data_IF_412217716120
#
_entry.id   IF_412217716120
#
_cell.length_a   1.000
_cell.length_b   1.000
_cell.length_c   1.000
_cell.angle_alpha   90.00
_cell.angle_beta   90.00
_cell.angle_gamma   90.00
#
_symmetry.space_group_name_H-M   'P 1'
#
loop_
_entity.id
_entity.type
_entity.pdbx_description
1 polymer ?
#
# COMPACT_ATOMS: atom_id res chain seq x y z
N UNK A 1 21.54 -70.65 34.74
CA UNK A 1 20.95 -69.72 35.23
C UNK A 1 20.44 -68.46 34.55
N UNK A 2 19.73 -68.26 32.92
CA UNK A 2 18.70 -67.67 33.32
C UNK A 2 18.29 -66.32 33.63
N UNK A 3 18.12 -65.58 32.45
CA UNK A 3 16.68 -64.43 32.06
C UNK A 3 16.99 -63.00 32.33
N UNK A 4 17.62 -62.87 31.86
CA UNK A 4 16.89 -61.27 31.36
C UNK A 4 17.37 -60.70 29.99
N UNK A 5 16.96 -61.11 29.24
CA UNK A 5 16.94 -60.56 27.87
C UNK A 5 14.98 -60.25 27.15
N UNK A 6 15.32 -59.09 27.15
CA UNK A 6 13.83 -59.19 26.45
C UNK A 6 12.89 -57.86 26.90
N UNK A 7 13.17 -56.89 26.92
CA UNK A 7 11.85 -55.84 26.95
C UNK A 7 12.47 -54.39 26.98
N UNK A 8 13.49 -54.17 25.52
CA UNK A 8 14.40 -52.68 24.78
C UNK A 8 14.13 -52.88 23.89
N UNK A 9 13.17 -53.75 23.28
CA UNK A 9 13.01 -54.19 21.70
C UNK A 9 11.86 -53.49 20.99
N UNK A 10 10.73 -53.19 21.92
CA UNK A 10 9.82 -52.84 21.40
C UNK A 10 9.45 -51.09 21.54
N UNK A 11 10.15 -50.10 22.74
CA UNK A 11 9.98 -49.46 22.83
C UNK A 11 10.40 -48.40 21.85
N UNK A 12 11.64 -48.80 21.71
CA UNK A 12 12.84 -48.02 20.42
C UNK A 12 12.08 -48.32 19.16
N UNK A 13 11.35 -49.19 18.93
CA UNK A 13 10.56 -49.23 17.66
C UNK A 13 9.28 -48.27 17.60
N UNK A 14 8.89 -48.41 18.64
CA UNK A 14 7.44 -46.84 18.90
C UNK A 14 7.87 -45.86 18.96
N UNK A 15 9.31 -45.07 19.16
CA UNK A 15 9.69 -44.08 19.12
C UNK A 15 10.85 -44.00 17.43
N UNK A 16 10.88 -44.69 16.88
CA UNK A 16 10.97 -44.94 15.77
C UNK A 16 10.20 -44.65 14.75
N UNK A 17 9.12 -45.65 14.95
CA UNK A 17 7.45 -44.72 14.13
C UNK A 17 7.18 -43.49 14.46
N UNK A 18 7.39 -43.56 16.30
CA UNK A 18 6.90 -41.46 15.98
C UNK A 18 7.71 -40.57 15.31
N UNK A 19 8.86 -40.95 14.95
CA UNK A 19 9.88 -40.07 14.50
C UNK A 19 9.84 -39.83 13.00
N UNK A 20 9.27 -40.97 12.46
CA UNK A 20 8.99 -41.43 11.09
C UNK A 20 7.45 -40.64 10.46
N UNK A 21 6.69 -40.40 11.73
CA UNK A 21 5.87 -39.70 11.05
C UNK A 21 5.67 -38.14 11.75
N UNK A 22 6.90 -37.92 12.28
CA UNK A 22 7.13 -36.30 12.10
C UNK A 22 7.25 -35.79 10.59
N UNK A 23 8.55 -36.69 9.80
CA UNK A 23 9.60 -36.66 9.18
C UNK A 23 8.74 -36.67 7.51
N UNK A 24 7.30 -37.08 7.50
CA UNK A 24 6.76 -37.07 5.93
C UNK A 24 5.65 -36.33 6.21
N UNK A 25 5.27 -35.30 7.34
CA UNK A 25 4.12 -34.32 6.99
C UNK A 25 5.35 -32.94 7.02
N UNK A 26 6.48 -32.68 6.68
CA UNK A 26 7.35 -31.85 6.50
C UNK A 26 7.42 -31.41 4.97
N UNK A 27 6.76 -31.47 4.38
CA UNK A 27 6.43 -31.65 2.91
C UNK A 27 5.33 -30.55 2.93
N UNK A 28 5.71 -29.38 2.29
CA UNK A 28 4.75 -28.34 1.82
C UNK A 28 3.51 -27.71 3.63
N UNK A 29 4.47 -27.15 4.29
CA UNK A 29 3.80 -26.17 4.87
C UNK A 29 4.15 -24.66 3.91
N UNK A 30 3.37 -24.88 2.76
CA UNK A 30 2.70 -23.71 2.32
C UNK A 30 1.43 -23.19 3.56
N UNK A 31 1.91 -22.15 4.05
CA UNK A 31 0.45 -22.32 5.66
C UNK A 31 -0.64 -21.82 4.35
N UNK A 32 -1.56 -22.90 4.47
CA UNK A 32 -3.08 -22.32 4.37
C UNK A 32 -2.99 -21.24 5.23
N UNK A 33 -3.52 -20.18 5.14
CA UNK A 33 -4.03 -19.48 6.29
C UNK A 33 -5.33 -20.15 7.31
N UNK A 34 -5.20 -20.98 8.25
CA UNK A 34 -6.03 -21.02 9.13
C UNK A 34 -7.18 -20.17 8.81
N UNK A 35 -7.93 -21.23 7.72
CA UNK A 35 -9.21 -20.41 7.36
C UNK A 35 -10.12 -21.10 8.66
N UNK A 36 -10.35 -20.43 9.73
CA UNK A 36 -11.33 -21.21 10.66
C UNK A 36 -12.59 -20.48 9.64
N UNK A 37 -13.51 -22.24 9.30
CA UNK A 37 -14.83 -21.98 8.85
C UNK A 37 -15.13 -20.64 7.35
N UNK A 38 -14.87 -21.10 6.47
CA UNK A 38 -16.22 -20.72 5.68
C UNK A 38 -15.30 -20.01 4.36
N UNK A 39 -15.49 -20.37 2.84
CA UNK A 39 -15.51 -19.54 1.79
C UNK A 39 -13.76 -20.03 1.35
N UNK A 40 -12.93 -21.06 1.26
CA UNK A 40 -12.20 -21.54 0.65
C UNK A 40 -11.62 -19.94 -0.62
N UNK A 41 -11.36 -19.37 -1.32
CA UNK A 41 -11.25 -18.54 -2.24
C UNK A 41 -10.61 -19.25 -3.05
N UNK A 42 -10.93 -19.77 -4.32
CA UNK A 42 -10.08 -20.98 -5.31
C UNK A 42 -9.11 -19.99 -5.86
N UNK A 43 -8.39 -20.53 -6.10
CA UNK A 43 -6.85 -19.81 -6.35
C UNK A 43 -7.13 -19.24 -7.73
N UNK A 44 -8.25 -19.02 -8.55
CA UNK A 44 -8.27 -19.47 -9.72
C UNK A 44 -9.11 -18.40 -10.33
N UNK A 45 -9.34 -17.37 -9.26
CA UNK A 45 -10.64 -16.32 -9.47
C UNK A 45 -10.35 -14.72 -8.78
N UNK A 46 -9.08 -14.56 -8.48
CA UNK A 46 -8.55 -13.59 -7.72
C UNK A 46 -8.08 -12.55 -8.41
N UNK A 47 -8.25 -11.36 -7.95
CA UNK A 47 -7.86 -10.05 -7.86
C UNK A 47 -6.40 -9.96 -8.20
N UNK A 48 -5.80 -9.17 -9.30
CA UNK A 48 -4.44 -9.24 -10.08
C UNK A 48 -3.48 -8.40 -9.26
N UNK A 49 -3.84 -7.82 -8.27
CA UNK A 49 -2.60 -6.85 -7.56
C UNK A 49 -3.19 -7.23 -6.37
N UNK A 50 -1.71 -7.31 -5.43
CA UNK A 50 -1.79 -6.90 -3.87
C UNK A 50 -1.95 -5.48 -3.49
N UNK A 51 -2.69 -5.78 -2.64
CA UNK A 51 -3.02 -3.77 -2.72
C UNK A 51 -2.61 -4.06 -0.53
N UNK A 52 -1.28 -3.61 -1.01
CA UNK A 52 -0.82 -3.53 0.72
C UNK A 52 -1.27 -2.23 1.20
N UNK A 53 -1.71 -1.97 2.61
CA UNK A 53 -1.83 -0.93 3.19
C UNK A 53 -1.24 -1.12 4.24
N UNK A 54 -0.12 -0.08 5.09
CA UNK A 54 0.36 -0.04 5.81
C UNK A 54 -0.74 0.19 7.33
N UNK A 55 -0.43 0.68 8.32
CA UNK A 55 -1.06 0.53 9.39
C UNK A 55 -2.10 2.44 9.30
N UNK A 56 -3.11 1.97 9.77
CA UNK A 56 -3.64 3.28 9.45
C UNK A 56 -3.62 4.42 10.56
N UNK A 57 -3.52 5.44 10.88
CA UNK A 57 -3.73 6.18 11.86
C UNK A 57 -4.82 6.80 12.36
N UNK A 58 -4.77 6.65 13.86
CA UNK A 58 -6.57 6.70 14.33
C UNK A 58 -6.06 8.36 14.96
N UNK A 59 -6.88 9.00 15.10
CA UNK A 59 -7.15 10.19 15.31
C UNK A 59 -7.63 10.14 16.80
N UNK A 60 -6.75 10.38 18.13
CA UNK A 60 -7.34 10.91 19.32
C UNK A 60 -8.17 12.12 19.28
N UNK A 61 -9.17 11.86 20.42
CA UNK A 61 -9.84 13.09 20.76
C UNK A 61 -9.10 14.35 21.29
N UNK A 62 -9.81 15.72 20.66
CA UNK A 62 -9.14 16.42 21.26
C UNK A 62 -10.06 17.72 21.90
N UNK A 63 -9.91 18.18 22.66
CA UNK A 63 -10.98 19.87 23.32
C UNK A 63 -10.13 20.63 22.64
N UNK A 64 -11.36 21.05 21.51
CA UNK A 64 -10.47 22.75 21.20
C UNK A 64 -10.99 23.94 22.17
N UNK A 65 -12.36 23.95 22.89
CA UNK A 65 -12.81 24.60 23.96
C UNK A 65 -11.70 24.45 24.80
N UNK A 66 -11.16 24.27 25.58
CA UNK A 66 -10.04 24.42 26.75
C UNK A 66 -8.84 25.01 25.79
N UNK A 67 -8.38 25.03 24.64
CA UNK A 67 -7.51 25.38 23.84
C UNK A 67 -7.53 26.57 22.92
N UNK A 68 -8.63 26.83 22.60
CA UNK A 68 -9.30 27.47 21.22
C UNK A 68 -10.44 28.91 21.80
N UNK A 69 -11.14 28.47 22.92
CA UNK A 69 -12.29 29.05 23.89
C UNK A 69 -12.04 30.73 23.80
N UNK A 70 -10.91 31.00 24.28
CA UNK A 70 -10.54 32.52 24.38
C UNK A 70 -9.98 33.17 23.19
N UNK A 71 -10.33 32.31 22.16
CA UNK A 71 -8.97 32.84 20.71
C UNK A 71 -10.47 32.63 19.64
N UNK A 72 -11.03 31.97 19.43
CA UNK A 72 -12.19 31.96 18.20
C UNK A 72 -13.41 31.86 18.90
N UNK A 73 -14.55 32.39 18.13
CA UNK A 73 -16.15 32.54 18.29
C UNK A 73 -16.49 30.78 18.58
N UNK A 74 -17.32 30.35 19.58
CA UNK A 74 -17.94 29.53 19.49
C UNK A 74 -18.45 28.56 18.82
N UNK A 75 -19.03 29.14 17.76
CA UNK A 75 -19.51 28.59 16.81
C UNK A 75 -18.43 27.77 15.88
N UNK A 76 -17.44 28.47 15.60
CA UNK A 76 -15.62 27.82 14.77
C UNK A 76 -15.39 26.70 16.20
N UNK A 77 -15.30 26.40 17.22
CA UNK A 77 -15.14 25.73 18.01
C UNK A 77 -15.44 24.68 18.06
N UNK A 78 -17.14 24.63 18.51
CA UNK A 78 -18.10 23.68 18.42
C UNK A 78 -18.05 22.99 17.15
N UNK A 79 -17.56 23.70 15.70
CA UNK A 79 -17.62 22.99 14.47
C UNK A 79 -16.29 21.99 14.48
N UNK A 80 -15.14 22.86 14.74
CA UNK A 80 -13.54 22.13 15.08
C UNK A 80 -14.21 20.76 15.59
N UNK A 81 -14.58 20.62 16.97
CA UNK A 81 -15.13 19.51 17.72
C UNK A 81 -15.65 18.49 17.38
N UNK A 82 -17.02 18.80 16.91
CA UNK A 82 -18.11 18.12 16.14
C UNK A 82 -17.76 16.75 14.61
N UNK A 83 -16.63 17.98 13.99
CA UNK A 83 -16.32 17.16 13.05
C UNK A 83 -14.90 16.53 13.03
N UNK A 84 -14.02 16.62 14.34
CA UNK A 84 -13.26 15.81 14.89
C UNK A 84 -13.64 14.47 15.37
N UNK A 85 -14.89 14.62 16.62
CA UNK A 85 -15.22 13.70 17.38
C UNK A 85 -15.54 12.92 16.40
N UNK A 86 -16.60 13.64 14.80
CA UNK A 86 -16.67 12.21 13.90
C UNK A 86 -15.78 11.33 13.46
N UNK A 87 -14.60 12.19 12.84
CA UNK A 87 -13.74 11.37 12.26
C UNK A 87 -13.00 10.15 13.77
N UNK A 88 -12.86 10.72 14.97
CA UNK A 88 -12.24 9.83 15.84
C UNK A 88 -13.03 8.78 15.95
N UNK A 89 -14.45 9.00 16.32
CA UNK A 89 -15.61 7.91 16.38
C UNK A 89 -15.69 6.63 15.34
N UNK A 90 -15.64 7.28 13.80
CA UNK A 90 -15.54 6.22 12.55
C UNK A 90 -14.04 5.88 12.35
N UNK A 91 -12.89 6.30 12.29
CA UNK A 91 -11.54 5.81 12.45
C UNK A 91 -11.54 4.79 13.83
N UNK A 92 -11.95 4.93 14.68
CA UNK A 92 -11.91 4.25 15.47
C UNK A 92 -12.73 2.69 15.47
N UNK A 93 -13.42 2.75 14.67
CA UNK A 93 -14.50 1.72 14.18
C UNK A 93 -14.15 0.87 12.77
N UNK A 94 -13.35 1.27 12.32
CA UNK A 94 -12.59 1.01 11.04
C UNK A 94 -11.25 0.22 11.49
N UNK A 95 -10.54 0.24 12.76
CA UNK A 95 -9.38 0.48 12.81
C UNK A 95 -9.47 -1.38 12.96
N UNK A 96 -10.49 -1.98 14.19
CA UNK A 96 -10.50 -3.21 14.35
C UNK A 96 -11.02 -4.42 13.47
N UNK A 97 -11.92 -3.47 12.25
CA UNK A 97 -12.62 -4.37 11.21
C UNK A 97 -11.51 -4.72 9.98
N UNK A 98 -10.63 -4.26 9.76
CA UNK A 98 -9.60 -4.35 8.70
C UNK A 98 -8.33 -5.65 8.81
N UNK A 99 -8.63 -5.81 9.92
CA UNK A 99 -7.59 -7.15 10.65
C UNK A 99 -8.56 -7.94 10.81
N UNK A 100 -10.03 -8.03 11.11
CA UNK A 100 -11.09 -9.16 11.04
C UNK A 100 -11.49 -9.57 9.82
N UNK A 101 -11.37 -10.60 9.25
CA UNK A 101 -13.02 -11.13 8.45
C UNK A 101 -13.43 -11.27 8.83
N UNK A 102 -14.64 -10.58 9.23
CA UNK A 102 -15.69 -10.49 10.20
C UNK A 102 -17.00 -11.26 8.82
N UNK A 103 -17.43 -12.14 9.31
CA UNK A 103 -18.53 -12.83 8.92
C UNK A 103 -19.63 -11.83 9.29
N UNK A 104 -19.97 -10.82 8.64
CA UNK A 104 -21.01 -9.94 8.83
C UNK A 104 -21.79 -10.01 7.68
N UNK A 105 -23.00 -11.36 7.75
CA UNK A 105 -23.92 -11.63 7.05
C UNK A 105 -24.06 -10.11 7.33
N UNK A 106 -24.55 -9.76 5.64
CA UNK A 106 -25.31 -8.24 5.14
C UNK A 106 -26.60 -8.13 5.80
N UNK A 107 -26.39 -8.15 7.15
CA UNK A 107 -27.94 -7.29 7.90
C UNK A 107 -27.66 -5.89 8.39
N UNK A 108 -28.21 -5.19 7.33
CA UNK A 108 -28.85 -3.43 7.61
C UNK A 108 -28.34 -3.32 9.42
N UNK A 109 -27.52 -2.31 9.09
CA UNK A 109 -27.72 -0.90 10.01
C UNK A 109 -26.85 -0.54 10.56
N UNK A 110 -26.18 0.63 9.82
CA UNK A 110 -25.69 1.92 10.57
C UNK A 110 -23.95 1.40 10.69
N UNK A 111 -23.31 0.96 9.72
CA UNK A 111 -21.94 0.96 9.68
C UNK A 111 -20.76 2.07 8.92
N UNK A 112 -20.49 2.59 9.51
CA UNK A 112 -19.38 3.78 9.02
C UNK A 112 -18.81 3.33 7.85
N UNK A 113 -18.96 3.65 6.55
CA UNK A 113 -18.45 3.40 5.72
C UNK A 113 -16.98 3.98 5.33
N UNK A 114 -16.18 3.20 4.76
CA UNK A 114 -14.64 4.10 4.18
C UNK A 114 -15.12 5.07 3.63
N UNK A 115 -16.49 5.16 2.86
CA UNK A 115 -16.63 6.33 1.98
C UNK A 115 -16.86 7.81 3.28
N UNK A 116 -17.57 6.99 3.91
CA UNK A 116 -18.33 8.29 5.27
C UNK A 116 -16.97 8.94 5.93
N UNK A 117 -16.48 7.67 6.20
CA UNK A 117 -14.88 8.38 6.82
C UNK A 117 -14.26 9.50 6.04
N UNK A 118 -14.35 8.89 4.24
CA UNK A 118 -13.13 9.31 3.64
C UNK A 118 -14.23 10.99 3.53
N UNK A 119 -15.13 10.89 3.17
CA UNK A 119 -16.49 12.56 3.26
C UNK A 119 -16.44 12.84 4.74
N UNK A 120 -16.39 12.30 5.69
CA UNK A 120 -15.76 13.84 7.05
C UNK A 120 -14.69 13.95 7.26
N UNK A 121 -13.49 13.61 6.71
CA UNK A 121 -12.37 14.00 6.21
C UNK A 121 -12.30 15.00 5.82
N UNK A 122 -12.91 14.69 4.43
CA UNK A 122 -13.11 16.19 3.39
C UNK A 122 -13.67 17.29 3.52
N UNK A 123 -14.77 17.32 4.71
CA UNK A 123 -15.42 17.79 5.52
C UNK A 123 -14.39 18.78 6.23
N UNK A 124 -13.70 18.24 7.23
CA UNK A 124 -13.14 18.66 8.28
C UNK A 124 -11.93 19.69 7.71
N UNK A 125 -11.07 19.40 6.61
CA UNK A 125 -10.15 19.87 6.23
C UNK A 125 -10.09 21.51 5.93
N UNK A 126 -11.08 21.71 5.19
CA UNK A 126 -11.40 23.18 5.23
C UNK A 126 -11.88 24.01 6.43
N UNK A 127 -12.23 23.43 7.57
CA UNK A 127 -12.68 24.26 8.50
C UNK A 127 -10.89 23.99 9.42
N UNK A 128 -10.30 22.76 9.61
CA UNK A 128 -8.77 22.94 10.26
C UNK A 128 -8.02 23.67 9.22
N UNK A 129 -8.18 23.76 8.22
CA UNK A 129 -6.72 25.07 7.26
C UNK A 129 -7.04 26.68 7.80
N UNK A 130 -8.40 26.57 8.72
CA UNK A 130 -8.49 28.26 8.66
C UNK A 130 -7.46 28.26 10.19
N UNK A 131 -7.27 27.64 11.27
CA UNK A 131 -6.29 28.01 12.22
C UNK A 131 -4.76 27.83 11.45
N UNK A 132 -3.71 27.39 9.91
CA UNK A 132 -3.12 27.45 9.37
C UNK A 132 -2.90 28.65 8.76
N UNK A 133 -4.10 29.28 8.50
CA UNK A 133 -4.59 30.75 7.50
C UNK A 133 -3.49 31.80 7.89
N UNK A 134 -2.47 32.31 6.99
CA UNK A 134 -1.89 33.57 7.07
C UNK A 134 -0.81 33.48 8.33
N UNK A 135 -0.37 32.99 8.97
CA UNK A 135 0.84 33.12 9.70
C UNK A 135 0.07 33.45 11.24
N UNK A 136 -1.00 32.29 11.20
CA UNK A 136 -1.81 32.53 13.01
C UNK A 136 -1.34 32.19 13.83
N UNK A 137 -1.13 32.76 15.12
CA UNK A 137 -0.67 32.13 16.15
C UNK A 137 -1.41 30.63 16.74
N UNK A 138 -2.39 30.47 16.16
CA UNK A 138 -3.30 29.41 16.21
C UNK A 138 -3.02 27.97 16.02
N UNK A 139 -2.02 28.23 14.87
CA UNK A 139 -1.17 26.99 14.10
C UNK A 139 -0.67 25.66 15.58
N UNK A 140 -0.15 27.03 17.01
CA UNK A 140 0.43 26.14 17.73
C UNK A 140 0.09 26.02 18.71
N UNK A 141 -1.38 26.28 19.15
CA UNK A 141 -2.43 26.14 20.27
C UNK A 141 -2.89 24.82 20.60
N UNK A 142 -2.92 23.67 19.44
CA UNK A 142 -3.56 22.83 20.04
C UNK A 142 -2.85 21.68 19.42
N UNK A 143 -2.63 20.92 20.44
CA UNK A 143 -2.14 19.52 20.48
C UNK A 143 -2.71 18.59 20.04
N UNK A 144 -2.82 18.31 18.52
CA UNK A 144 -3.06 17.11 17.73
C UNK A 144 -2.34 15.79 18.09
N UNK A 145 -2.86 14.77 18.56
CA UNK A 145 -2.47 13.00 18.94
C UNK A 145 -3.48 11.78 18.07
N UNK A 146 -2.09 11.48 17.68
CA UNK A 146 -2.73 10.32 16.87
C UNK A 146 -1.57 9.05 16.73
N UNK A 147 -2.13 7.63 17.18
CA UNK A 147 -1.77 6.36 16.96
C UNK A 147 -1.70 5.79 15.45
N UNK A 148 -0.86 4.87 15.37
CA UNK A 148 -0.34 4.20 14.25
C UNK A 148 -1.01 3.18 14.54
N UNK A 149 -1.81 1.81 14.22
CA UNK A 149 -2.54 0.94 14.94
C UNK A 149 -1.37 -0.50 14.67
N UNK A 150 -0.68 -0.26 14.39
CA UNK A 150 0.69 -1.32 13.84
C UNK A 150 1.67 -1.43 14.88
N UNK A 151 1.94 -0.51 15.20
CA UNK A 151 2.96 0.46 16.24
C UNK A 151 2.42 0.41 17.66
N UNK A 152 2.58 -0.74 17.98
CA UNK A 152 1.60 -0.96 19.29
C UNK A 152 1.19 -0.44 20.29
N UNK A 153 0.57 0.74 19.46
CA UNK A 153 -0.58 1.76 20.28
C UNK A 153 0.32 2.95 21.13
N UNK A 154 1.45 3.42 20.29
CA UNK A 154 2.23 4.39 19.85
C UNK A 154 1.82 5.86 19.72
N UNK A 155 1.91 6.74 21.02
CA UNK A 155 0.87 7.74 20.64
C UNK A 155 1.72 9.03 20.05
N UNK A 156 1.72 9.27 19.12
CA UNK A 156 2.56 10.85 19.00
C UNK A 156 1.28 11.58 18.80
N UNK A 157 2.09 12.81 19.27
CA UNK A 157 1.55 14.21 19.21
C UNK A 157 2.60 15.50 19.26
N UNK A 158 1.61 16.02 18.41
CA UNK A 158 2.69 17.88 17.68
C UNK A 158 1.41 18.73 18.43
N UNK A 159 2.03 19.64 18.66
CA UNK A 159 1.11 21.47 18.64
C UNK A 159 1.59 22.10 17.55
N UNK A 160 0.84 21.30 16.53
CA UNK A 160 1.10 22.01 15.24
C UNK A 160 -0.33 21.74 14.25
N UNK A 161 -0.97 22.65 13.57
CA UNK A 161 -2.18 22.43 12.89
C UNK A 161 -1.48 21.80 11.45
N UNK A 162 -0.34 22.00 11.03
CA UNK A 162 -0.08 21.20 9.86
C UNK A 162 0.25 20.29 10.05
N UNK A 163 0.59 19.28 10.87
CA UNK A 163 0.81 18.12 11.29
C UNK A 163 -0.53 17.65 11.63
N UNK A 164 -1.74 18.22 11.70
CA UNK A 164 -2.86 17.70 11.77
C UNK A 164 -2.76 17.84 10.14
N UNK A 165 -2.99 18.50 9.31
CA UNK A 165 -3.49 18.28 7.93
C UNK A 165 -2.73 17.61 7.40
N UNK A 166 -1.23 16.93 7.68
CA UNK A 166 -0.61 15.99 7.22
C UNK A 166 -1.32 14.38 7.44
N UNK A 167 -1.60 14.44 8.76
CA UNK A 167 -2.25 13.17 9.60
C UNK A 167 -3.49 12.79 8.49
N UNK A 168 -4.62 14.07 8.27
CA UNK A 168 -5.76 13.73 7.28
C UNK A 168 -5.21 13.36 6.52
N UNK A 169 -4.24 14.15 5.34
CA UNK A 169 -4.01 13.51 4.02
C UNK A 169 -3.71 12.18 3.67
N UNK A 170 -2.91 11.58 4.82
CA UNK A 170 -1.93 10.14 4.92
C UNK A 170 -2.96 9.55 5.08
N UNK A 171 -4.12 9.41 6.19
CA UNK A 171 -5.54 8.84 6.23
C UNK A 171 -6.14 8.58 5.01
N UNK A 172 -6.75 9.75 4.34
CA UNK A 172 -7.33 10.10 3.48
C UNK A 172 -6.60 8.71 2.01
N UNK A 173 -5.31 9.20 2.19
CA UNK A 173 -4.57 7.93 1.17
C UNK A 173 -4.71 6.72 1.60
N UNK A 174 -4.63 6.28 3.02
CA UNK A 174 -4.68 4.94 3.16
C UNK A 174 -6.18 4.22 3.25
N UNK A 175 -7.19 5.05 3.26
CA UNK A 175 -8.63 4.65 2.94
C UNK A 175 -8.89 4.53 1.38
N UNK A 176 -7.95 5.59 0.78
CA UNK A 176 -8.33 5.33 -0.70
C UNK A 176 -7.68 3.61 -1.02
N UNK A 177 -6.44 3.38 -0.60
CA UNK A 177 -5.56 2.38 -1.12
C UNK A 177 -6.66 0.83 -0.46
N UNK A 178 -7.41 1.18 0.76
CA UNK A 178 -8.20 0.57 1.62
C UNK A 178 -9.20 0.03 0.40
N UNK A 179 -9.89 0.82 -0.08
CA UNK A 179 -10.89 1.16 -1.26
C UNK A 179 -10.56 0.58 -2.11
N UNK A 180 -9.45 0.99 -2.96
CA UNK A 180 -8.67 0.04 -4.41
C UNK A 180 -8.83 -1.64 -3.64
N UNK A 181 -8.08 -2.32 -2.71
CA UNK A 181 -8.27 -3.06 -2.25
C UNK A 181 -9.58 -4.08 -2.38
N UNK A 182 -10.77 -3.28 -1.73
CA UNK A 182 -12.29 -3.69 -1.33
C UNK A 182 -12.72 -3.76 -3.11
N UNK A 183 -12.54 -3.49 -4.36
CA UNK A 183 -13.16 -3.25 -5.76
C UNK A 183 -12.15 -4.54 -6.01
N UNK A 184 -10.61 -4.94 -5.54
CA UNK A 184 -10.13 -5.97 -6.40
C UNK A 184 -10.41 -7.18 -5.89
N UNK A 185 -10.92 -7.22 -4.46
CA UNK A 185 -11.69 -8.61 -4.38
C UNK A 185 -12.71 -9.14 -4.64
N UNK A 186 -12.73 -10.28 -4.92
CA UNK A 186 -13.78 -10.76 -5.73
C UNK A 186 -14.68 -10.85 -5.06
N UNK A 187 -16.05 -10.91 -5.57
CA UNK A 187 -17.76 -10.57 -5.08
C UNK A 187 -17.93 -11.72 -5.17
N UNK A 188 -18.18 -12.56 -3.90
CA UNK A 188 -18.63 -14.26 -3.77
C UNK A 188 -20.24 -14.09 -4.58
N UNK A 189 -20.41 -14.55 -5.49
CA UNK A 189 -21.49 -15.19 -5.77
C UNK A 189 -22.53 -16.44 -4.83
N UNK A 190 -23.90 -16.17 -4.41
CA UNK A 190 -24.66 -17.07 -3.93
C UNK A 190 -24.26 -18.77 -4.26
N UNK A 191 -23.88 -18.89 -5.36
CA UNK A 191 -24.13 -20.09 -6.11
C UNK A 191 -22.36 -20.96 -6.16
N UNK A 192 -21.17 -19.65 -5.35
CA UNK A 192 -20.14 -20.44 -5.31
C UNK A 192 -19.01 -20.58 -6.26
N UNK A 193 -20.07 -19.48 -8.07
CA UNK A 193 -19.01 -19.07 -8.93
C UNK A 193 -18.61 -17.38 -8.56
N UNK A 194 -17.10 -17.58 -8.87
CA UNK A 194 -16.54 -16.24 -8.70
C UNK A 194 -16.49 -15.99 -10.21
N UNK A 195 -17.11 -14.69 -9.99
CA UNK A 195 -17.05 -13.98 -11.54
C UNK A 195 -15.11 -13.47 -11.45
N UNK A 196 -15.25 -13.43 -12.85
CA UNK A 196 -13.68 -13.04 -13.07
C UNK A 196 -14.11 -10.98 -12.85
N UNK A 197 -13.07 -10.43 -12.22
CA UNK A 197 -12.91 -9.26 -11.78
C UNK A 197 -13.77 -8.01 -13.37
N UNK A 198 -14.63 -7.57 -13.23
CA UNK A 198 -14.75 -6.93 -14.42
C UNK A 198 -13.57 -5.80 -14.70
N UNK A 199 -13.64 -5.27 -15.87
CA UNK A 199 -12.79 -4.66 -16.37
C UNK A 199 -13.19 -3.05 -15.87
N UNK A 200 -14.01 -2.79 -15.40
CA UNK A 200 -14.54 -1.12 -14.84
C UNK A 200 -14.29 -1.35 -13.63
N UNK A 201 -14.44 -2.80 -12.56
CA UNK A 201 -13.83 -2.43 -11.13
C UNK A 201 -12.15 -2.36 -11.25
N UNK A 202 -11.59 -2.72 -12.67
CA UNK A 202 -9.81 -2.42 -12.49
C UNK A 202 -9.91 -1.24 -12.93
N UNK A 203 -10.54 -0.58 -13.53
CA UNK A 203 -10.44 1.69 -14.10
C UNK A 203 -10.95 1.77 -13.28
N UNK A 204 -11.78 1.72 -12.34
CA UNK A 204 -11.76 2.42 -10.96
C UNK A 204 -10.87 2.08 -9.97
N UNK A 205 -10.35 0.69 -9.75
CA UNK A 205 -9.21 1.28 -9.12
C UNK A 205 -8.08 1.61 -9.28
N UNK A 206 -7.52 2.09 -10.49
CA UNK A 206 -6.52 3.05 -11.13
C UNK A 206 -6.69 4.03 -10.97
N UNK A 207 -7.87 4.66 -11.18
CA UNK A 207 -8.82 5.95 -10.63
C UNK A 207 -8.53 6.60 -9.24
N UNK A 208 -8.34 5.62 -8.21
CA UNK A 208 -8.17 4.83 -7.05
C UNK A 208 -6.77 5.08 -6.23
N UNK A 209 -5.78 4.87 -7.15
CA UNK A 209 -4.65 5.09 -7.02
C UNK A 209 -4.18 6.25 -6.71
N UNK A 210 -4.66 6.72 -8.56
CA UNK A 210 -4.21 8.15 -9.07
C UNK A 210 -4.44 9.28 -7.45
N UNK A 211 -5.76 8.93 -7.43
CA UNK A 211 -6.51 9.75 -6.13
C UNK A 211 -5.76 9.83 -4.87
N UNK A 212 -5.26 8.50 -4.44
CA UNK A 212 -4.62 8.35 -3.16
C UNK A 212 -3.10 9.00 -3.31
N UNK A 213 -2.05 8.87 -4.61
CA UNK A 213 -1.24 9.38 -4.81
C UNK A 213 -1.28 10.76 -4.76
N UNK A 214 -2.51 11.53 -4.89
CA UNK A 214 -2.62 13.18 -5.09
C UNK A 214 -2.33 13.27 -3.84
N UNK A 215 -3.46 12.66 -3.24
CA UNK A 215 -3.42 13.01 -1.47
C UNK A 215 -2.28 13.35 -1.09
N UNK A 216 -0.89 12.14 -1.38
CA UNK A 216 0.49 11.65 -0.92
C UNK A 216 1.77 13.35 -1.64
N UNK A 217 1.21 13.17 -2.93
CA UNK A 217 2.33 14.09 -3.50
C UNK A 217 1.62 15.77 -3.05
N UNK A 218 0.57 15.98 -2.62
CA UNK A 218 -0.08 17.13 -1.50
C UNK A 218 0.50 17.22 -0.65
N UNK A 219 0.53 16.17 0.17
CA UNK A 219 1.14 15.99 1.36
C UNK A 219 3.06 16.33 1.40
N UNK A 220 3.42 15.53 0.79
CA UNK A 220 5.21 16.18 0.88
C UNK A 220 4.92 17.56 -0.17
N UNK A 221 4.75 18.08 -1.18
CA UNK A 221 4.89 19.18 -1.76
C UNK A 221 4.36 20.32 -1.57
N UNK A 222 3.51 20.83 -0.60
CA UNK A 222 2.57 21.54 -0.20
C UNK A 222 2.50 21.94 1.58
N UNK A 223 2.43 20.37 2.11
CA UNK A 223 2.02 20.36 3.92
C UNK A 223 3.73 20.42 4.21
N UNK A 224 4.38 19.30 4.35
CA UNK A 224 5.52 18.96 4.96
C UNK A 224 6.33 20.27 4.65
N UNK A 225 6.42 20.90 2.99
CA UNK A 225 7.06 22.40 3.56
C UNK A 225 6.73 23.01 4.73
N UNK A 226 5.52 23.20 5.14
CA UNK A 226 5.03 24.23 5.67
C UNK A 226 5.61 23.81 6.98
N UNK A 227 5.89 22.79 7.83
CA UNK A 227 6.57 22.75 8.91
C UNK A 227 7.48 22.90 9.29
N UNK A 228 8.14 23.56 10.45
CA UNK A 228 9.42 24.01 10.72
C UNK A 228 10.42 22.73 10.86
N UNK A 229 11.45 22.71 10.37
CA UNK A 229 12.42 21.66 10.08
C UNK A 229 12.70 21.13 11.07
N UNK A 230 12.49 21.09 12.24
CA UNK A 230 12.62 20.80 13.68
C UNK A 230 11.71 19.35 14.04
N UNK A 231 9.97 20.30 13.89
CA UNK A 231 9.37 19.33 13.55
C UNK A 231 8.78 18.55 12.83
N UNK A 232 10.01 18.86 11.30
CA UNK A 232 10.09 17.29 10.03
C UNK A 232 11.02 16.06 10.85
N UNK A 233 11.71 17.14 11.85
CA UNK A 233 12.93 15.67 11.93
C UNK A 233 12.30 14.92 12.96
N UNK A 234 11.25 15.14 13.65
CA UNK A 234 10.48 14.75 15.22
C UNK A 234 9.13 13.84 14.30
N UNK A 235 8.73 13.99 12.94
CA UNK A 235 7.50 13.40 12.75
C UNK A 235 7.83 11.73 13.02
N UNK A 236 6.71 11.44 13.71
CA UNK A 236 6.71 9.80 13.17
C UNK A 236 6.84 9.45 12.25
N UNK A 237 7.78 8.07 11.64
CA UNK A 237 7.94 7.46 10.54
C UNK A 237 7.20 7.31 9.38
N UNK A 238 5.70 6.86 10.02
CA UNK A 238 5.20 6.82 8.89
C UNK A 238 4.28 8.54 8.29
N UNK A 239 4.82 9.24 8.53
CA UNK A 239 4.86 10.54 8.19
C UNK A 239 5.80 11.30 7.35
N UNK A 240 7.03 10.60 7.55
CA UNK A 240 8.47 10.93 7.18
C UNK A 240 8.12 11.23 5.81
N UNK A 241 8.97 12.27 4.71
CA UNK A 241 8.60 12.51 3.90
C UNK A 241 9.53 11.10 2.76
N UNK A 242 10.59 10.28 3.00
CA UNK A 242 10.56 9.35 2.44
C UNK A 242 9.56 8.33 2.01
N UNK A 243 9.25 7.97 2.98
CA UNK A 243 7.71 7.09 3.23
C UNK A 243 6.24 7.53 2.24
N UNK A 244 6.30 8.75 2.78
CA UNK A 244 4.76 9.31 1.83
C UNK A 244 5.14 9.38 0.05
N UNK A 245 6.55 9.50 -0.11
CA UNK A 245 7.09 9.57 -0.87
C UNK A 245 7.12 8.39 -2.22
N UNK A 246 7.32 7.04 -1.07
CA UNK A 246 7.61 5.91 -1.35
C UNK A 246 6.15 5.09 -1.39
N UNK A 247 4.75 5.55 -0.51
CA UNK A 247 3.11 5.49 -0.41
C UNK A 247 3.16 5.79 -1.72
N UNK A 248 3.68 7.12 -2.54
CA UNK A 248 2.76 7.96 -3.48
C UNK A 248 3.38 7.17 -4.46
N UNK A 249 4.57 6.63 -5.07
CA UNK A 249 5.14 5.65 -5.71
C UNK A 249 4.98 4.17 -5.94
N UNK A 250 4.42 3.59 -4.64
CA UNK A 250 3.40 2.11 -4.53
C UNK A 250 2.00 2.45 -5.41
N UNK A 251 1.45 3.72 -5.18
CA UNK A 251 0.35 3.50 -5.42
C UNK A 251 0.24 3.65 -6.88
N UNK A 252 1.25 4.48 -7.71
CA UNK A 252 0.89 4.71 -9.27
C UNK A 252 2.14 2.62 -9.77
N UNK A 253 3.05 2.31 -9.12
CA UNK A 253 3.40 1.19 -9.31
C UNK A 253 2.11 0.41 -9.45
N UNK A 254 1.01 0.24 -8.42
CA UNK A 254 0.06 -0.67 -8.32
C UNK A 254 -0.86 -0.65 -9.01
N UNK A 255 -1.07 0.91 -9.51
CA UNK A 255 -2.03 1.13 -11.02
C UNK A 255 -1.53 0.88 -11.70
N UNK A 256 -0.51 0.53 -12.61
CA UNK A 256 0.15 0.65 -13.63
C UNK A 256 0.39 -1.61 -13.72
N UNK A 257 0.58 -1.91 -12.58
CA UNK A 257 0.77 -3.16 -12.23
C UNK A 257 -1.04 -4.11 -12.88
N UNK A 258 -1.88 -3.14 -12.40
CA UNK A 258 -3.47 -3.65 -12.95
C UNK A 258 -3.50 -3.40 -14.17
N UNK A 259 -3.05 -2.05 -15.09
CA UNK A 259 -2.98 -2.08 -16.39
C UNK A 259 -2.30 -2.73 -17.18
N UNK A 260 -1.16 -3.51 -16.77
CA UNK A 260 0.34 -4.53 -17.54
C UNK A 260 -1.16 -5.73 -17.12
N UNK A 261 -2.15 -6.18 -16.47
CA UNK A 261 -3.16 -7.00 -16.32
C UNK A 261 -3.57 -7.06 -17.36
N UNK A 262 -4.32 -5.92 -17.28
CA UNK A 262 -5.55 -6.10 -18.59
C UNK A 262 -4.60 -5.74 -19.80
N UNK A 263 -4.09 -5.41 -20.07
CA UNK A 263 -3.04 -5.56 -21.08
C UNK A 263 -2.57 -7.08 -21.40
N UNK A 264 -2.41 -7.71 -20.36
CA UNK A 264 -2.66 -9.30 -20.83
C UNK A 264 -3.50 -10.27 -21.30
N UNK A 265 -4.35 -10.05 -20.50
CA UNK A 265 -5.66 -10.32 -20.99
C UNK A 265 -5.97 -9.32 -22.41
N UNK A 266 -5.89 -8.81 -22.65
CA UNK A 266 -6.15 -8.03 -24.17
C UNK A 266 -5.59 -8.94 -24.89
N UNK A 267 -6.22 -8.94 -26.03
CA UNK A 267 -5.79 -10.20 -27.38
C UNK A 267 -5.22 -9.07 -28.56
N UNK A 268 -5.26 -7.74 -27.72
CA UNK A 268 -5.04 -6.35 -28.78
C UNK A 268 -4.07 -5.64 -28.41
N UNK A 269 -3.49 -5.75 -27.04
CA UNK A 269 -2.74 -5.56 -26.54
C UNK A 269 -1.00 -6.05 -27.25
N UNK A 270 -0.16 -5.31 -27.60
CA UNK A 270 1.02 -6.00 -28.34
C UNK A 270 2.00 -6.00 -26.78
N UNK A 271 3.09 -6.51 -27.54
CA UNK A 271 4.22 -7.11 -26.95
C UNK A 271 4.96 -5.97 -26.21
N UNK A 272 5.05 -4.86 -27.28
CA UNK A 272 5.68 -3.80 -27.13
C UNK A 272 4.86 -2.85 -25.82
N UNK A 273 3.71 -2.81 -25.80
CA UNK A 273 2.40 -2.49 -24.62
C UNK A 273 3.19 -3.07 -23.02
N UNK A 274 2.89 -4.31 -23.42
CA UNK A 274 3.38 -5.14 -21.76
C UNK A 274 4.34 -4.93 -21.80
N UNK A 275 5.76 -4.40 -22.41
CA UNK A 275 6.81 -4.26 -22.28
C UNK A 275 6.96 -2.78 -21.60
N UNK A 276 6.42 -1.46 -22.47
CA UNK A 276 6.45 -0.79 -21.76
C UNK A 276 6.14 -0.62 -20.29
N UNK A 277 4.57 -1.01 -20.22
CA UNK A 277 4.21 -1.12 -18.28
C UNK A 277 5.12 -1.62 -17.87
N UNK A 278 5.77 -2.69 -18.42
CA UNK A 278 5.77 -3.38 -16.98
C UNK A 278 7.62 -2.94 -17.07
N UNK A 279 8.41 -1.94 -17.98
CA UNK A 279 9.76 -1.45 -17.43
C UNK A 279 8.71 0.07 -16.51
N UNK A 280 7.82 0.49 -16.80
CA UNK A 280 7.00 1.92 -16.07
C UNK A 280 7.34 1.54 -14.61
N UNK A 281 6.40 -0.19 -14.41
CA UNK A 281 5.99 -0.42 -13.15
C UNK A 281 7.70 -0.78 -12.52
N UNK A 282 8.78 -0.82 -13.35
CA UNK A 282 9.60 -1.34 -12.41
C UNK A 282 10.40 -0.18 -11.62
N UNK A 283 10.39 0.77 -12.75
CA UNK A 283 11.02 2.46 -12.03
C UNK A 283 10.15 3.28 -10.68
N UNK A 284 8.75 2.64 -10.75
CA UNK A 284 7.99 2.80 -9.86
C UNK A 284 8.79 2.45 -8.39
N UNK A 285 8.55 0.96 -8.56
CA UNK A 285 9.31 0.53 -7.65
C UNK A 285 10.45 0.55 -6.89
N UNK A 286 11.30 0.50 -7.95
CA UNK A 286 13.20 0.96 -7.91
C UNK A 286 12.37 2.44 -7.03
N UNK A 287 12.13 3.61 -7.39
CA UNK A 287 11.97 5.03 -6.71
C UNK A 287 11.50 4.51 -5.43
N UNK A 288 10.37 4.02 -5.28
CA UNK A 288 9.66 3.69 -4.23
C UNK A 288 10.92 3.06 -2.92
N UNK A 289 11.82 1.78 -3.40
CA UNK A 289 12.64 1.07 -2.77
C UNK A 289 13.72 2.50 -2.03
N UNK A 290 14.26 3.27 -3.35
CA UNK A 290 15.34 4.05 -2.73
C UNK A 290 14.73 5.12 -1.64
N UNK A 291 13.62 5.59 -1.89
CA UNK A 291 12.80 6.58 -0.69
C UNK A 291 13.04 6.09 0.54
N UNK A 292 12.83 4.48 0.92
CA UNK A 292 12.78 4.23 2.34
C UNK A 292 14.02 3.06 2.66
N UNK A 293 14.97 2.98 1.33
CA UNK A 293 15.93 2.48 1.97
C UNK A 293 17.05 2.64 2.63
N UNK A 294 16.78 3.47 3.57
CA UNK A 294 18.09 4.23 4.87
C UNK A 294 17.48 5.00 5.29
N UNK A 295 15.59 4.74 5.47
CA UNK A 295 15.16 5.26 6.75
C UNK A 295 15.19 4.52 7.78
N UNK A 296 15.15 4.92 8.87
CA UNK A 296 15.07 3.57 10.38
C UNK A 296 13.99 2.99 10.47
N UNK A 297 13.61 2.44 9.59
CA UNK A 297 12.66 1.18 9.65
C UNK A 297 12.71 0.38 10.52
N UNK A 298 13.28 0.24 11.87
CA UNK A 298 13.53 -0.52 12.18
C UNK A 298 11.52 -1.09 13.40
N UNK A 299 10.66 -0.78 13.09
CA UNK A 299 9.53 -1.24 13.82
C UNK A 299 8.88 -2.07 12.79
N UNK A 300 8.01 -3.13 13.33
CA UNK A 300 7.08 -4.22 12.77
C UNK A 300 6.78 -3.63 11.22
N UNK A 301 5.80 -2.63 11.08
CA UNK A 301 5.37 -2.07 9.95
C UNK A 301 6.29 -1.70 9.10
N UNK A 302 7.45 -1.01 9.39
CA UNK A 302 7.98 -0.01 8.79
C UNK A 302 9.21 -1.30 7.79
N UNK A 303 9.25 -1.98 8.09
CA UNK A 303 10.14 -3.75 7.74
C UNK A 303 9.05 -4.12 7.02
N UNK A 304 7.69 -4.42 7.31
CA UNK A 304 7.15 -5.10 6.37
C UNK A 304 6.67 -4.37 5.16
N UNK A 305 6.64 -2.85 5.42
CA UNK A 305 6.64 -1.94 4.15
C UNK A 305 7.69 -2.33 3.32
N UNK A 306 8.72 -1.99 3.63
CA UNK A 306 10.05 -2.09 3.29
C UNK A 306 10.33 -3.65 2.62
N UNK A 307 9.84 -4.90 2.94
CA UNK A 307 9.77 -5.88 2.40
C UNK A 307 8.99 -6.17 1.16
N UNK A 308 7.55 -5.64 0.82
CA UNK A 308 6.82 -5.61 0.75
C UNK A 308 7.17 -4.45 -0.81
N UNK A 309 7.77 -3.85 -0.63
CA UNK A 309 8.39 -2.62 -1.86
C UNK A 309 9.59 -3.78 -2.56
N UNK A 310 10.09 -4.04 -1.84
CA UNK A 310 11.66 -4.99 -2.57
C UNK A 310 10.94 -6.23 -2.88
N UNK A 311 10.05 -6.47 -2.64
CA UNK A 311 9.49 -8.26 -3.47
C UNK A 311 8.29 -7.44 -4.34
N UNK A 312 7.59 -6.41 -4.36
CA UNK A 312 7.39 -6.04 -5.34
C UNK A 312 8.09 -5.21 -6.74
N UNK A 313 9.02 -4.70 -6.36
CA UNK A 313 10.34 -4.41 -7.02
C UNK A 313 10.54 -5.48 -7.92
N UNK A 314 11.56 -6.56 -7.14
CA UNK A 314 12.26 -8.14 -7.86
C UNK A 314 11.19 -8.32 -9.02
N UNK A 315 9.83 -8.42 -9.05
CA UNK A 315 8.42 -8.68 -9.27
C UNK A 315 8.38 -8.25 -10.70
N UNK A 316 8.21 -6.55 -10.30
CA UNK A 316 8.53 -5.88 -11.59
C UNK A 316 9.42 -6.22 -12.59
N UNK A 317 10.64 -6.84 -12.01
CA UNK A 317 11.74 -6.94 -12.81
C UNK A 317 11.58 -8.28 -13.94
N UNK A 318 11.00 -9.23 -13.39
CA UNK A 318 10.80 -10.55 -13.49
C UNK A 318 9.87 -10.17 -14.89
N UNK A 319 8.41 -9.53 -14.48
CA UNK A 319 8.11 -8.78 -16.11
C UNK A 319 8.67 -8.15 -16.78
N UNK A 320 9.07 -6.88 -16.76
CA UNK A 320 10.07 -6.52 -17.62
C UNK A 320 11.04 -7.24 -18.48
N UNK A 321 12.03 -7.77 -17.96
CA UNK A 321 12.82 -8.72 -18.45
C UNK A 321 12.04 -9.99 -19.39
N UNK A 322 11.08 -10.53 -19.12
CA UNK A 322 10.58 -11.72 -19.88
C UNK A 322 9.56 -10.29 -21.20
N UNK A 323 9.15 -9.53 -20.77
CA UNK A 323 8.55 -8.91 -22.34
C UNK A 323 9.22 -8.35 -22.85
N UNK A 324 10.63 -7.80 -22.38
CA UNK A 324 11.58 -7.56 -23.14
C UNK A 324 12.11 -8.70 -24.23
N UNK A 325 12.93 -9.54 -23.21
CA UNK A 325 13.21 -11.00 -24.15
C UNK A 325 12.20 -11.28 -24.98
N UNK A 326 10.71 -11.71 -24.85
CA UNK A 326 9.96 -12.00 -26.37
C UNK A 326 10.20 -11.08 -27.47
N UNK A 327 10.21 -9.75 -27.39
CA UNK A 327 10.56 -8.63 -28.48
C UNK A 327 11.88 -8.73 -29.05
N UNK A 328 12.95 -9.49 -27.88
CA UNK A 328 14.16 -9.43 -28.56
C UNK A 328 14.11 -10.65 -29.53
N UNK A 329 13.43 -11.96 -29.30
CA UNK A 329 13.47 -12.70 -29.70
C UNK A 329 12.29 -12.65 -31.14
N UNK A 330 11.71 -12.03 -31.21
CA UNK A 330 10.99 -11.22 -32.72
C UNK A 330 11.79 -10.72 -33.64
N UNK A 331 12.90 -10.39 -32.98
CA UNK A 331 14.12 -10.36 -33.72
C UNK A 331 14.59 -10.99 -34.78
N UNK A 332 15.20 -11.01 -35.92
CA UNK A 332 15.75 -12.30 -36.95
C UNK A 332 17.19 -11.79 -36.78
N UNK A 333 17.89 -11.77 -36.20
CA UNK A 333 19.41 -11.49 -35.73
C UNK A 333 19.79 -12.85 -34.82
N UNK A 334 20.79 -13.49 -34.96
CA UNK A 334 21.47 -14.23 -33.96
C UNK A 334 21.87 -13.49 -32.68
N UNK A 335 22.35 -12.46 -32.79
CA UNK A 335 22.50 -11.47 -31.63
C UNK A 335 21.19 -11.08 -30.52
N UNK A 336 20.22 -11.18 -31.12
CA UNK A 336 18.92 -10.69 -31.02
C UNK A 336 18.37 -11.87 -30.40
N UNK A 337 18.12 -13.25 -30.58
CA UNK A 337 17.87 -14.34 -29.90
C UNK A 337 18.89 -14.64 -28.84
N UNK A 338 20.19 -14.55 -28.57
CA UNK A 338 21.27 -14.60 -27.89
C UNK A 338 20.36 -13.96 -26.85
N UNK A 339 20.24 -12.23 -26.79
CA UNK A 339 20.31 -11.38 -25.82
C UNK A 339 18.55 -11.72 -24.89
N UNK A 340 17.84 -12.63 -26.44
CA UNK A 340 16.55 -12.96 -26.07
C UNK A 340 16.48 -13.95 -24.85
N UNK A 341 17.30 -15.03 -25.24
CA UNK A 341 17.27 -16.18 -24.40
C UNK A 341 18.08 -15.16 -22.57
N UNK A 342 19.42 -14.79 -22.51
CA UNK A 342 19.72 -13.54 -21.82
C UNK A 342 18.69 -13.47 -20.77
N UNK A 343 17.53 -12.19 -21.46
CA UNK A 343 16.68 -11.58 -20.86
C UNK A 343 15.75 -12.76 -20.60
N UNK A 344 15.17 -13.85 -21.12
CA UNK A 344 14.17 -14.92 -20.27
C UNK A 344 15.20 -15.53 -19.19
N UNK A 345 15.92 -15.96 -19.43
CA UNK A 345 16.82 -16.37 -17.96
C UNK A 345 16.59 -15.37 -16.47
N UNK A 346 17.18 -14.30 -17.40
CA UNK A 346 17.44 -12.82 -15.86
C UNK A 346 15.48 -13.25 -15.61
N UNK A 347 14.49 -13.22 -16.05
CA UNK A 347 13.27 -13.03 -15.71
C UNK A 347 12.59 -14.32 -14.57
N UNK A 348 13.56 -15.39 -15.19
CA UNK A 348 13.25 -16.68 -14.19
C UNK A 348 14.05 -16.31 -12.73
N UNK A 349 15.34 -15.99 -13.19
CA UNK A 349 15.79 -15.45 -11.46
C UNK A 349 15.08 -14.66 -11.37
N UNK A 350 14.72 -13.16 -11.75
CA UNK A 350 14.42 -12.74 -10.61
C UNK A 350 13.13 -13.18 -9.84
N UNK A 351 12.09 -13.75 -11.22
CA UNK A 351 10.71 -14.34 -10.33
C UNK A 351 11.05 -15.58 -9.46
N UNK A 352 12.14 -16.11 -9.45
CA UNK A 352 12.36 -16.97 -7.98
C UNK A 352 12.90 -16.04 -7.07
N UNK A 353 13.61 -14.99 -7.09
CA UNK A 353 14.12 -13.89 -6.18
C UNK A 353 13.01 -13.48 -5.32
N UNK A 354 11.35 -13.09 -6.85
CA UNK A 354 10.71 -12.80 -5.43
C UNK A 354 9.70 -13.43 -4.92
N UNK A 355 9.55 -14.62 -5.07
CA UNK A 355 9.08 -15.59 -4.49
C UNK A 355 9.66 -15.95 -3.00
N UNK A 356 10.89 -15.85 -3.08
CA UNK A 356 11.53 -15.65 -1.89
C UNK A 356 11.43 -13.95 -0.82
N UNK A 357 11.40 -13.35 -1.10
CA UNK A 357 10.88 -11.81 -1.31
C UNK A 357 9.37 -11.76 -0.68
N UNK A 358 8.64 -12.61 -1.50
CA UNK A 358 7.17 -12.55 -0.87
C UNK A 358 6.96 -13.33 0.43
N UNK A 359 7.93 -14.57 0.30
CA UNK A 359 7.85 -15.51 1.67
C UNK A 359 8.40 -14.48 2.80
N UNK A 360 9.42 -13.71 3.01
CA UNK A 360 9.78 -12.53 3.43
C UNK A 360 8.97 -11.90 4.10
N UNK A 361 8.49 -11.45 3.44
CA UNK A 361 7.40 -10.66 3.29
C UNK A 361 5.68 -11.16 4.35
N UNK A 362 5.74 -12.27 3.85
CA UNK A 362 4.90 -12.41 4.17
C UNK A 362 4.87 -13.73 6.06
N UNK A 363 6.23 -13.47 6.11
CA UNK A 363 6.61 -14.02 7.23
C UNK A 363 6.61 -12.68 8.77
N UNK A 364 6.81 -11.86 8.45
CA UNK A 364 7.39 -10.49 8.98
C UNK A 364 5.56 -10.10 9.48
N UNK A 365 6.39 -9.69 10.39
CA UNK A 365 4.69 -8.88 11.44
C UNK A 365 4.44 -7.63 11.23
N UNK A 366 3.29 -7.19 10.75
CA UNK A 366 2.09 -7.39 11.80
C UNK A 366 1.83 -8.98 10.34
N UNK A 367 1.32 -10.10 10.68
CA UNK A 367 0.78 -10.84 9.68
C UNK A 367 -0.55 -10.68 9.57
N UNK A 368 -1.59 -9.86 10.25
CA UNK A 368 -2.95 -9.55 10.25
C UNK A 368 -2.67 -8.36 8.51
N UNK A 369 -1.64 -7.89 8.22
CA UNK A 369 -1.44 -7.05 7.17
C UNK A 369 -1.29 -7.71 5.74
N UNK A 370 -1.05 -9.34 5.71
CA UNK A 370 -0.58 -9.88 4.48
C UNK A 370 -2.20 -9.99 3.62
N UNK A 371 -1.53 -9.29 2.58
CA UNK A 371 -2.99 -9.14 1.04
C UNK A 371 -2.90 -10.70 0.87
N UNK A 372 -3.70 -10.93 0.64
CA UNK A 372 -4.37 -11.93 -0.65
C UNK A 372 -3.22 -12.30 -1.39
N UNK A 373 -2.60 -13.72 -1.24
CA UNK A 373 -1.61 -14.01 -2.35
C UNK A 373 -2.04 -14.29 -4.14
N UNK A 374 -2.42 -13.48 -4.24
CA UNK A 374 -3.25 -13.46 -5.75
C UNK A 374 -2.69 -12.49 -6.79
N UNK A 375 -2.64 -12.28 -7.61
CA UNK A 375 -1.95 -11.24 -8.47
C UNK A 375 -1.96 -11.55 -10.13
N UNK A 376 -1.40 -10.74 -10.86
CA UNK A 376 -0.39 -10.94 -12.34
C UNK A 376 0.48 -11.49 -12.51
N UNK A 377 1.02 -12.05 -11.44
CA UNK A 377 2.24 -12.73 -11.79
C UNK A 377 1.68 -14.38 -11.37
N UNK A 378 0.55 -14.71 -11.16
CA UNK A 378 0.00 -16.23 -11.42
C UNK A 378 0.28 -16.43 -13.06
N UNK A 379 -0.28 -15.46 -14.15
CA UNK A 379 -0.06 -16.13 -15.33
C UNK A 379 2.04 -15.84 -15.47
N UNK A 380 2.62 -14.90 -15.01
CA UNK A 380 3.77 -14.92 -15.82
C UNK A 380 4.37 -15.75 -14.72
N UNK A 381 4.08 -16.70 -13.46
CA UNK A 381 4.79 -17.13 -12.93
C UNK A 381 4.39 -18.58 -13.35
N UNK A 382 3.32 -18.64 -14.32
CA UNK A 382 3.89 -20.08 -15.12
C UNK A 382 4.44 -19.88 -16.59
N UNK A 383 4.17 -18.73 -16.91
CA UNK A 383 5.13 -18.72 -18.32
C UNK A 383 6.52 -18.54 -18.42
N UNK A 384 7.29 -17.67 -17.78
CA UNK A 384 8.14 -17.38 -17.21
C UNK A 384 9.15 -18.38 -17.23
N UNK A 385 9.14 -19.40 -16.41
CA UNK A 385 9.97 -20.69 -16.37
C UNK A 385 9.82 -21.58 -17.86
N UNK A 386 8.79 -21.77 -18.76
CA UNK A 386 8.58 -22.53 -19.55
C UNK A 386 9.00 -21.49 -20.64
N UNK A 387 8.59 -20.64 -20.77
CA UNK A 387 9.70 -20.20 -22.41
C UNK A 387 11.00 -19.67 -22.36
N UNK A 388 11.08 -19.47 -20.58
CA UNK A 388 12.97 -19.48 -20.79
C UNK A 388 13.45 -21.03 -21.10
N UNK A 389 13.03 -21.81 -20.59
CA UNK A 389 13.18 -23.02 -20.41
C UNK A 389 13.13 -23.69 -22.03
N UNK A 390 12.22 -23.16 -22.94
CA UNK A 390 11.97 -23.32 -24.39
C UNK A 390 12.87 -23.11 -25.04
N UNK A 391 13.20 -21.89 -25.04
CA UNK A 391 14.75 -20.89 -25.34
C UNK A 391 15.45 -21.29 -25.53
N UNK A 392 16.22 -21.55 -23.91
CA UNK A 392 17.44 -22.36 -23.81
C UNK A 392 17.63 -23.21 -24.45
N UNK A 393 16.60 -24.54 -24.57
CA UNK A 393 17.13 -24.96 -25.62
C UNK A 393 17.08 -25.63 -26.76
N UNK A 394 16.14 -24.68 -27.35
CA UNK A 394 16.34 -24.10 -29.20
C UNK A 394 17.72 -23.10 -29.55
N UNK A 395 17.70 -22.54 -28.61
CA UNK A 395 18.93 -21.77 -28.46
C UNK A 395 20.39 -23.32 -29.08
N UNK A 396 20.48 -23.98 -27.78
CA UNK A 396 21.26 -25.14 -28.13
C UNK A 396 21.22 -25.91 -29.36
N UNK A 397 19.84 -26.61 -29.72
CA UNK A 397 19.97 -26.70 -30.88
C UNK A 397 20.22 -26.40 -32.10
N UNK A 398 20.44 -25.17 -32.29
CA UNK A 398 20.42 -24.18 -33.22
C UNK A 398 21.26 -23.31 -33.40
N UNK A 399 21.78 -22.65 -32.68
CA UNK A 399 23.53 -21.71 -32.18
C UNK A 399 24.04 -22.30 -31.20
N UNK A 400 25.11 -22.17 -31.65
CA UNK A 400 26.48 -22.58 -31.11
C UNK A 400 26.83 -21.78 -29.20
N UNK A 401 26.74 -22.38 -28.56
CA UNK A 401 27.59 -21.90 -27.15
C UNK A 401 27.98 -20.68 -26.95
N UNK A 402 28.99 -20.23 -28.04
CA UNK A 402 29.42 -19.21 -28.08
C UNK A 402 28.76 -17.98 -28.29
N UNK A 403 27.41 -17.90 -29.01
CA UNK A 403 26.51 -16.22 -29.01
C UNK A 403 25.52 -16.57 -27.90
N UNK A 404 25.60 -17.00 -26.32
CA UNK A 404 24.44 -16.88 -25.33
C UNK A 404 25.46 -15.87 -24.79
N UNK A 405 24.77 -14.34 -24.70
CA UNK A 405 25.37 -13.04 -24.03
C UNK A 405 25.24 -13.73 -22.92
N UNK A 406 26.23 -13.48 -21.89
CA UNK A 406 26.35 -13.69 -20.23
C UNK A 406 25.16 -12.66 -19.75
N UNK A 407 24.98 -11.83 -19.55
CA UNK A 407 24.43 -10.67 -19.40
C UNK A 407 22.89 -10.22 -19.91
N UNK A 408 22.49 -10.13 -19.26
CA UNK A 408 21.03 -9.66 -19.68
C UNK A 408 21.04 -8.22 -20.04
N UNK A 409 20.39 -7.95 -21.09
CA UNK A 409 20.09 -6.81 -21.74
C UNK A 409 20.24 -5.84 -20.94
N UNK A 410 20.40 -4.62 -21.54
CA UNK A 410 19.92 -3.21 -20.64
C UNK A 410 17.75 -3.15 -21.17
N UNK A 411 17.48 -2.56 -19.82
CA UNK A 411 15.97 -2.75 -20.07
C UNK A 411 15.42 -1.30 -20.56
N UNK A 412 14.94 -1.23 -21.49
CA UNK A 412 14.34 0.15 -22.31
C UNK A 412 13.90 1.08 -21.49
N UNK A 413 14.17 2.40 -21.27
CA UNK A 413 13.69 3.62 -20.36
C UNK A 413 12.82 4.58 -21.19
N UNK A 414 11.91 3.84 -20.21
CA UNK A 414 10.56 4.81 -20.47
C UNK A 414 10.09 6.09 -19.54
N UNK A 415 9.01 6.93 -20.40
CA UNK A 415 8.67 8.14 -19.44
C UNK A 415 7.61 8.01 -18.42
N UNK A 416 7.49 7.86 -16.93
CA UNK A 416 6.55 7.57 -16.45
C UNK A 416 4.97 8.18 -17.08
N UNK A 417 4.08 7.33 -17.58
CA UNK A 417 2.85 7.74 -17.67
C UNK A 417 1.53 8.22 -16.93
N UNK A 418 1.53 7.54 -16.14
CA UNK A 418 1.07 7.33 -14.87
C UNK A 418 1.08 8.78 -13.86
N UNK A 419 0.74 9.86 -13.37
CA UNK A 419 1.12 10.31 -12.70
C UNK A 419 -0.03 10.42 -11.73
N UNK A 420 0.28 11.34 -10.20
CA UNK A 420 -0.65 11.54 -9.36
C UNK A 420 -1.63 12.28 -9.64
N UNK A 421 -3.12 12.41 -9.09
CA UNK A 421 -4.25 13.23 -9.35
C UNK A 421 -3.90 14.69 -8.66
N UNK A 422 -4.14 15.77 -9.94
CA UNK A 422 -3.86 17.07 -9.35
C UNK A 422 -4.49 17.42 -8.20
N UNK A 423 -4.17 17.44 -6.67
CA UNK A 423 -4.89 17.32 -6.07
C UNK A 423 -4.39 18.49 -4.92
N UNK A 424 -5.58 19.69 -4.63
CA UNK A 424 -4.77 21.40 -3.84
C UNK A 424 -6.07 21.06 -2.60
N UNK A 425 -4.91 21.24 -1.82
CA UNK A 425 -6.00 21.47 -0.61
C UNK A 425 -6.71 22.80 -0.51
N UNK A 426 -8.37 22.18 0.18
CA UNK A 426 -9.64 22.85 -0.16
C UNK A 426 -9.24 24.53 0.22
N UNK A 427 -10.07 25.60 -0.41
CA UNK A 427 -10.48 26.45 0.51
C UNK A 427 -10.99 26.88 1.89
N UNK A 428 -10.46 27.81 2.78
CA UNK A 428 -10.42 27.78 3.90
C UNK A 428 -12.33 28.14 4.03
N UNK A 429 -13.23 27.75 5.03
CA UNK A 429 -14.35 27.33 5.08
C UNK A 429 -14.31 28.89 5.15
N UNK A 430 -15.51 28.77 4.70
CA UNK A 430 -16.55 30.29 4.73
C UNK A 430 -16.29 31.01 6.15
N UNK A 431 -16.84 30.05 7.36
CA UNK A 431 -17.46 30.71 8.87
C UNK A 431 -15.71 31.08 9.08
N UNK A 432 -15.03 31.04 8.79
CA UNK A 432 -13.82 31.59 9.07
C UNK A 432 -13.52 33.21 8.67
N UNK A 433 -14.52 33.61 8.08
CA UNK A 433 -14.40 35.30 7.40
C UNK A 433 -15.51 35.51 8.19
N UNK A 434 -16.21 35.19 8.76
CA UNK A 434 -17.18 36.18 9.83
C UNK A 434 -16.73 36.11 11.10
N UNK A 435 -15.62 35.05 11.15
CA UNK A 435 -14.80 35.34 12.56
C UNK A 435 -13.96 36.45 12.45
N UNK A 436 -13.19 36.81 11.32
CA UNK A 436 -12.30 38.01 11.22
C UNK A 436 -13.53 38.96 11.32
N UNK A 437 -14.45 39.50 10.78
CA UNK A 437 -15.20 40.26 10.54
C UNK A 437 -15.45 40.94 12.20
N UNK A 438 -15.95 39.67 13.25
CA UNK A 438 -16.39 39.76 14.47
C UNK A 438 -15.29 40.44 15.37
N UNK A 439 -14.13 40.12 14.80
CA UNK A 439 -12.70 40.37 15.79
C UNK A 439 -12.34 41.85 15.65
N UNK A 440 -12.50 42.46 13.78
CA UNK A 440 -12.33 43.61 13.75
C UNK A 440 -13.20 45.10 14.53
N UNK A 441 -14.51 44.02 14.70
CA UNK A 441 -15.70 45.01 15.41
C UNK A 441 -15.24 45.43 16.87
N UNK A 442 -14.59 44.26 18.07
CA UNK A 442 -14.65 44.22 18.93
C UNK A 442 -13.16 44.84 19.03
N UNK A 443 -12.12 44.75 18.22
CA UNK A 443 -10.64 45.70 18.61
C UNK A 443 -11.29 47.07 18.16
N UNK A 444 -12.21 47.84 17.04
CA UNK A 444 -12.55 49.15 16.94
C UNK A 444 -13.36 49.54 18.52
N UNK A 445 -13.92 48.34 19.33
CA UNK A 445 -14.72 49.12 19.98
C UNK A 445 -13.99 49.15 21.68
N UNK A 446 -12.71 48.83 21.61
CA UNK A 446 -11.92 48.86 22.69
C UNK A 446 -11.14 50.26 22.04
N UNK A 447 -10.78 50.48 21.05
CA UNK A 447 -9.99 51.51 20.57
C UNK A 447 -10.97 52.78 20.95
N UNK A 448 -12.38 52.82 20.81
CA UNK A 448 -13.39 53.93 21.31
C UNK A 448 -13.05 54.41 22.57
N UNK A 449 -13.06 53.46 23.26
CA UNK A 449 -13.24 53.37 25.01
C UNK A 449 -11.99 54.12 25.88
N UNK A 450 -11.11 53.84 25.40
CA UNK A 450 -10.03 54.54 25.72
C UNK A 450 -9.64 55.95 25.40
N UNK A 451 -10.32 56.36 24.14
CA UNK A 451 -10.31 57.80 24.05
C UNK A 451 -11.74 58.35 24.52
N UNK A 452 -12.13 58.37 25.80
CA UNK A 452 -13.50 58.54 26.65
C UNK A 452 -12.52 59.22 28.08
#
# INVERSE_FOLDING_TARGET
>A
MNRCKGRNSSFLKKERQKINFISQDMGCLVSKPADSGGNRRRPGNIGEVYVYVPGLRIPKPVDFSLTLGDHLSKNIVERLSALRTRIVVMAGQEGPTITRTRRKTATQHGGSTLADLQQALEDYLPVLLGLVKDGNQLQHKVQFAWINQEDDLEETAMSNAWYEVLSVLHLMAMLSLSQANLLLLPRTSADGYQPKLSEESRRASIDIFVKAAGYLDCAVRHVLPQLPAEFRRNLPVDLAEGVLRALCLQALGQGVDIQLGMAIDSTKATLAVKRRLACEMVKYWQQAQDNIMNLPLSNGWGEKHRLFVKWKYIEAKAAAYYYHGLILDEGNTEKSHGMAVAALQAADEYLKESKKACEAFNSATPLSRNPPLFGTMKYLSEKIPKDASSKVRINRDLYSFEKIVETAPTLPDFALALKPDEFQLPGVDPSWNEENINRGQVGSKQLKSDQR
#
